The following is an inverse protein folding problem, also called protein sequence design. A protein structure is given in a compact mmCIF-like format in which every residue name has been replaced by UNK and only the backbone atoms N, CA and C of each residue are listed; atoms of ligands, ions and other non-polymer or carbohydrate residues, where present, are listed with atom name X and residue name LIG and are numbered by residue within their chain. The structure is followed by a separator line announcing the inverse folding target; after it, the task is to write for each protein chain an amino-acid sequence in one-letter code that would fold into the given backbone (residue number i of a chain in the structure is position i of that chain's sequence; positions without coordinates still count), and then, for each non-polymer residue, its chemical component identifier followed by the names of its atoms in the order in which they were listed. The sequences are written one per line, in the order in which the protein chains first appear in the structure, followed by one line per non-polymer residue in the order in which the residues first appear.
data_IF_797564043502
#
_entry.id   IF_797564043502
#
_cell.length_a   1.000
_cell.length_b   1.000
_cell.length_c   1.000
_cell.angle_alpha   90.00
_cell.angle_beta   90.00
_cell.angle_gamma   90.00
#
_symmetry.space_group_name_H-M   'P 1'
#
loop_
_entity.id
_entity.type
_entity.pdbx_description
1 polymer ?
#
# COMPACT_ATOMS: atom_id res chain seq x y z
N UNK A 1 35.55 -70.72 -68.26
CA UNK A 1 36.33 -70.54 -67.49
C UNK A 1 35.83 -69.35 -66.99
N UNK A 2 34.99 -69.33 -65.67
CA UNK A 2 34.14 -68.88 -65.21
C UNK A 2 35.09 -68.20 -63.60
N UNK A 3 34.74 -66.93 -63.80
CA UNK A 3 35.43 -65.91 -62.46
C UNK A 3 34.33 -65.15 -61.98
N UNK A 4 33.37 -65.51 -60.90
CA UNK A 4 32.46 -64.83 -59.90
C UNK A 4 33.29 -63.85 -59.21
N UNK A 5 33.11 -62.53 -59.15
CA UNK A 5 33.35 -61.54 -58.34
C UNK A 5 32.11 -61.57 -57.21
N UNK A 6 32.82 -61.38 -56.04
CA UNK A 6 31.91 -60.76 -54.98
C UNK A 6 31.98 -59.66 -54.86
N UNK A 7 31.21 -59.17 -54.46
CA UNK A 7 30.55 -57.42 -53.86
C UNK A 7 30.15 -57.38 -52.84
N UNK A 8 31.01 -56.83 -51.89
CA UNK A 8 30.91 -56.68 -50.23
C UNK A 8 30.21 -55.34 -50.11
N UNK A 9 28.97 -55.47 -49.48
CA UNK A 9 28.61 -53.90 -49.37
C UNK A 9 28.43 -54.10 -48.07
N UNK A 10 29.04 -52.63 -47.58
CA UNK A 10 29.51 -52.09 -46.15
C UNK A 10 28.55 -50.91 -46.03
N UNK A 11 27.56 -51.34 -45.24
CA UNK A 11 26.61 -50.50 -44.57
C UNK A 11 26.87 -49.38 -43.78
N UNK A 12 27.16 -48.02 -43.99
CA UNK A 12 27.11 -47.70 -42.89
C UNK A 12 25.94 -47.33 -41.57
N UNK A 13 26.07 -47.53 -40.21
CA UNK A 13 24.78 -47.43 -39.41
C UNK A 13 25.25 -46.19 -39.33
N UNK A 14 24.54 -45.14 -39.54
CA UNK A 14 24.24 -44.09 -39.02
C UNK A 14 23.57 -44.08 -37.32
N UNK A 15 24.48 -43.38 -36.34
CA UNK A 15 24.27 -43.63 -34.86
C UNK A 15 23.51 -42.05 -35.55
N UNK A 16 21.89 -41.90 -34.76
CA UNK A 16 20.76 -40.37 -34.78
C UNK A 16 21.36 -40.55 -33.17
N UNK A 17 22.41 -39.64 -32.36
CA UNK A 17 21.88 -39.08 -31.16
C UNK A 17 20.93 -38.19 -31.24
N UNK A 18 19.96 -39.08 -30.61
CA UNK A 18 18.75 -38.04 -30.04
C UNK A 18 19.46 -37.39 -28.35
N UNK A 19 19.65 -35.86 -29.09
CA UNK A 19 19.91 -35.58 -28.12
C UNK A 19 18.46 -35.19 -27.07
N UNK A 20 19.08 -35.60 -26.05
CA UNK A 20 17.32 -35.43 -24.99
C UNK A 20 17.64 -34.21 -24.36
N UNK A 21 17.24 -32.79 -25.25
CA UNK A 21 17.00 -31.44 -24.79
C UNK A 21 16.34 -31.78 -23.52
N UNK A 22 17.10 -31.26 -22.18
CA UNK A 22 16.67 -31.16 -20.76
C UNK A 22 15.61 -29.74 -21.62
N UNK A 23 13.98 -30.13 -20.85
CA UNK A 23 12.98 -29.21 -20.66
C UNK A 23 13.54 -28.19 -19.38
N UNK A 24 13.12 -26.90 -19.88
CA UNK A 24 13.83 -25.83 -18.72
C UNK A 24 13.09 -26.52 -17.26
N UNK A 25 13.37 -26.31 -16.18
CA UNK A 25 12.82 -26.88 -15.17
C UNK A 25 12.62 -25.09 -14.58
N UNK A 26 10.91 -24.92 -14.75
CA UNK A 26 10.81 -23.49 -14.06
C UNK A 26 10.94 -23.21 -12.80
N UNK A 27 11.86 -22.77 -12.60
CA UNK A 27 11.90 -22.45 -11.28
C UNK A 27 10.79 -21.99 -10.39
N UNK A 28 10.51 -22.23 -9.37
CA UNK A 28 8.85 -21.73 -8.64
C UNK A 28 9.24 -20.17 -8.49
N UNK A 29 7.67 -19.60 -8.68
CA UNK A 29 8.06 -18.02 -8.88
C UNK A 29 8.43 -17.62 -7.33
N UNK A 30 9.26 -16.77 -7.06
CA UNK A 30 9.94 -16.21 -6.11
C UNK A 30 8.39 -15.90 -5.02
N UNK A 31 8.15 -16.43 -3.89
CA UNK A 31 7.26 -15.39 -3.18
C UNK A 31 7.40 -14.61 -2.71
N UNK A 32 6.58 -13.52 -2.17
CA UNK A 32 6.89 -12.40 -1.26
C UNK A 32 5.72 -12.35 -0.38
N UNK A 33 5.72 -11.85 0.81
CA UNK A 33 4.56 -11.94 1.84
C UNK A 33 4.74 -10.16 2.02
N UNK A 34 3.45 -9.50 1.59
CA UNK A 34 3.28 -7.83 1.74
C UNK A 34 1.87 -8.30 2.98
N UNK A 35 2.40 -7.23 4.45
CA UNK A 35 1.39 -7.80 5.67
C UNK A 35 0.18 -6.71 5.16
N UNK A 36 0.98 -5.59 4.97
CA UNK A 36 -0.07 -4.39 5.22
C UNK A 36 -0.58 -3.98 3.71
N UNK A 37 -2.20 -3.75 3.60
CA UNK A 37 -2.68 -3.34 2.31
C UNK A 37 -2.13 -2.14 1.60
N UNK A 38 -1.59 -1.50 1.97
CA UNK A 38 -0.78 -0.16 1.17
C UNK A 38 0.30 -0.83 0.42
N UNK A 39 1.15 -1.53 0.97
CA UNK A 39 2.45 -2.18 0.96
C UNK A 39 1.76 -3.22 -0.16
N UNK A 40 1.12 -4.05 0.37
CA UNK A 40 0.73 -5.01 -0.79
C UNK A 40 0.57 -4.23 -1.99
N UNK A 41 -0.06 -3.13 -2.84
CA UNK A 41 -0.27 -2.73 -3.82
C UNK A 41 0.91 -1.95 -3.93
N UNK A 42 2.06 -1.74 -3.41
CA UNK A 42 3.31 -1.26 -3.79
C UNK A 42 4.05 -2.33 -4.24
N UNK A 43 4.32 -3.25 -3.72
CA UNK A 43 4.75 -4.89 -3.93
C UNK A 43 4.50 -5.00 -5.08
N UNK A 44 3.03 -5.53 -5.10
CA UNK A 44 2.71 -5.52 -6.31
C UNK A 44 3.23 -5.13 -7.52
N UNK A 45 2.75 -4.33 -7.17
CA UNK A 45 3.32 -2.85 -8.73
C UNK A 45 4.98 -3.12 -8.70
N UNK A 46 5.83 -3.21 -8.12
CA UNK A 46 7.02 -3.02 -8.04
C UNK A 46 7.86 -4.79 -8.75
N UNK A 47 7.03 -5.58 -8.00
CA UNK A 47 7.40 -7.44 -8.56
C UNK A 47 6.65 -7.54 -10.21
N UNK A 48 5.63 -6.90 -10.26
CA UNK A 48 5.00 -6.82 -11.74
C UNK A 48 5.03 -9.04 -11.91
N UNK A 49 5.35 -9.28 -12.90
CA UNK A 49 5.19 -10.92 -13.14
C UNK A 49 6.48 -12.08 -12.47
N UNK A 50 7.73 -10.82 -11.86
CA UNK A 50 8.81 -11.34 -11.60
C UNK A 50 8.34 -12.32 -9.87
N UNK A 51 7.51 -11.86 -9.26
CA UNK A 51 7.56 -12.69 -7.74
C UNK A 51 5.60 -13.08 -7.65
N UNK A 52 5.35 -13.53 -7.02
CA UNK A 52 4.06 -13.86 -6.02
C UNK A 52 4.07 -13.30 -5.07
N UNK A 53 3.22 -12.18 -5.28
CA UNK A 53 2.84 -11.77 -3.92
C UNK A 53 1.30 -11.77 -3.68
N UNK A 54 1.73 -12.21 -1.98
CA UNK A 54 0.73 -12.44 -1.13
C UNK A 54 0.50 -11.59 -0.12
N UNK A 55 -0.83 -10.77 -0.10
CA UNK A 55 -1.15 -10.19 0.58
C UNK A 55 -1.90 -10.93 2.35
N UNK A 56 -1.43 -10.09 3.28
CA UNK A 56 -1.95 -11.03 4.60
C UNK A 56 -2.95 -10.30 4.89
N UNK A 57 -3.28 -9.07 4.68
CA UNK A 57 -4.30 -8.03 5.13
C UNK A 57 -5.21 -7.42 3.55
N UNK A 58 -6.60 -8.01 3.90
CA UNK A 58 -7.14 -7.48 2.36
C UNK A 58 -7.25 -6.02 2.00
N UNK A 59 -7.39 -5.52 1.09
CA UNK A 59 -8.06 -4.04 1.01
C UNK A 59 -9.09 -3.50 1.80
N UNK A 60 -9.09 -2.53 2.73
CA UNK A 60 -10.03 -2.45 3.32
C UNK A 60 -10.20 -3.24 4.59
N UNK A 61 -9.26 -4.02 4.93
CA UNK A 61 -8.64 -4.52 6.10
C UNK A 61 -8.11 -3.75 7.33
N UNK A 62 -8.62 -3.72 8.79
CA UNK A 62 -7.73 -2.69 9.82
C UNK A 62 -6.65 -3.76 10.05
N UNK A 63 -4.93 -2.83 10.01
CA UNK A 63 -3.94 -3.60 10.14
C UNK A 63 -3.72 -3.46 12.05
N UNK A 64 -4.28 -3.01 12.92
CA UNK A 64 -4.07 -2.80 14.10
C UNK A 64 -4.84 -3.80 14.78
N UNK A 65 -5.78 -4.36 14.69
CA UNK A 65 -6.79 -5.45 15.59
C UNK A 65 -6.21 -6.94 14.65
N UNK A 66 -5.27 -6.76 13.36
CA UNK A 66 -4.98 -8.20 12.84
C UNK A 66 -4.25 -9.12 13.28
N UNK A 67 -4.66 -10.41 13.07
CA UNK A 67 -4.27 -11.57 13.81
C UNK A 67 -3.88 -12.52 12.62
N UNK A 68 -2.70 -13.56 13.01
CA UNK A 68 -2.46 -14.41 12.33
C UNK A 68 -2.51 -15.52 11.64
N UNK A 69 -3.67 -15.93 11.07
CA UNK A 69 -3.81 -17.41 10.28
C UNK A 69 -3.09 -18.10 10.31
N UNK A 70 -3.42 -19.27 10.35
CA UNK A 70 -3.18 -20.28 9.82
C UNK A 70 -2.60 -20.68 8.43
N UNK A 71 -3.12 -20.07 7.52
CA UNK A 71 -3.08 -19.76 6.06
C UNK A 71 -2.04 -18.58 5.60
N UNK A 72 -1.40 -17.85 6.59
CA UNK A 72 -0.59 -16.45 6.74
C UNK A 72 0.67 -17.39 6.91
N UNK A 73 0.96 -18.02 7.89
CA UNK A 73 1.75 -18.81 8.88
C UNK A 73 2.51 -19.96 7.87
N UNK A 74 2.05 -20.30 6.73
CA UNK A 74 1.61 -21.44 6.03
C UNK A 74 2.88 -20.49 4.65
N UNK A 75 1.85 -18.97 4.26
CA UNK A 75 2.72 -18.20 3.41
C UNK A 75 4.22 -17.66 4.00
N UNK A 76 3.97 -17.22 5.47
CA UNK A 76 5.39 -16.57 5.61
C UNK A 76 6.29 -17.42 5.26
N UNK A 77 6.03 -18.89 5.44
CA UNK A 77 7.47 -19.87 6.42
C UNK A 77 7.60 -20.13 4.28
N UNK A 78 7.08 -19.93 3.76
CA UNK A 78 7.71 -19.74 2.16
C UNK A 78 8.30 -18.47 1.60
N UNK A 79 7.78 -17.55 2.31
CA UNK A 79 8.13 -16.32 1.46
C UNK A 79 9.99 -15.97 1.83
N UNK A 80 10.30 -16.02 0.80
CA UNK A 80 11.80 -15.64 0.27
C UNK A 80 11.54 -14.02 0.92
N UNK A 81 10.76 -13.38 1.08
CA UNK A 81 10.66 -11.78 1.33
C UNK A 81 9.64 -11.44 2.41
N UNK A 82 9.43 -10.66 3.46
CA UNK A 82 8.45 -10.55 4.17
C UNK A 82 8.50 -8.54 4.17
N UNK A 83 7.68 -8.30 4.03
CA UNK A 83 7.95 -6.98 4.16
C UNK A 83 6.34 -6.35 4.60
N UNK A 84 6.64 -5.48 5.72
CA UNK A 84 5.36 -4.64 6.63
C UNK A 84 6.34 -3.24 7.15
N UNK A 85 4.90 -2.34 7.14
CA UNK A 85 4.77 -0.87 7.64
C UNK A 85 6.04 -0.77 8.86
N UNK A 86 6.05 -1.71 9.61
CA UNK A 86 6.86 -0.98 11.01
C UNK A 86 5.89 -0.37 11.85
N UNK A 87 6.32 0.62 12.90
CA UNK A 87 5.95 1.59 13.66
C UNK A 87 4.56 1.13 14.36
N UNK A 88 4.90 -0.65 14.89
CA UNK A 88 3.62 -1.04 15.05
C UNK A 88 2.53 -1.20 14.97
N UNK A 89 2.19 -0.99 13.14
CA UNK A 89 1.15 -0.58 12.62
C UNK A 89 0.30 -1.96 12.86
N UNK A 90 0.86 -3.15 12.41
CA UNK A 90 0.06 -4.73 12.26
C UNK A 90 1.01 -4.90 14.03
N UNK A 91 0.61 -4.60 14.84
CA UNK A 91 1.05 -5.77 16.20
C UNK A 91 1.44 -7.39 16.08
N UNK A 92 0.85 -7.70 15.09
CA UNK A 92 1.07 -9.40 15.16
C UNK A 92 2.63 -9.86 14.03
N UNK A 93 2.95 -8.40 13.39
CA UNK A 93 4.22 -8.85 12.57
C UNK A 93 5.40 -8.90 13.32
N UNK A 94 5.22 -8.57 14.82
CA UNK A 94 6.48 -8.44 15.55
C UNK A 94 6.30 -10.60 15.85
N UNK A 95 5.47 -11.26 15.63
CA UNK A 95 5.34 -12.94 15.68
C UNK A 95 5.27 -13.41 13.90
N UNK A 96 6.14 -12.79 13.50
CA UNK A 96 6.35 -13.16 12.11
C UNK A 96 7.55 -14.30 12.20
N UNK A 97 7.97 -15.35 12.03
CA UNK A 97 8.68 -16.25 11.63
C UNK A 97 8.38 -16.86 9.88
N UNK A 98 9.71 -16.32 9.22
CA UNK A 98 9.87 -16.90 8.09
C UNK A 98 11.18 -17.36 7.77
N UNK A 99 11.14 -18.03 6.57
CA UNK A 99 12.56 -18.71 6.40
C UNK A 99 13.49 -17.59 5.21
N UNK A 100 12.49 -16.49 4.92
CA UNK A 100 13.14 -15.46 4.24
C UNK A 100 13.32 -14.10 5.11
N UNK A 101 14.11 -13.34 4.16
CA UNK A 101 13.90 -12.04 5.19
C UNK A 101 12.88 -10.85 5.42
N UNK A 102 12.97 -10.65 6.79
CA UNK A 102 11.45 -9.77 7.13
C UNK A 102 11.81 -8.57 6.98
N UNK A 103 11.17 -7.69 6.58
CA UNK A 103 11.65 -5.91 6.55
C UNK A 103 10.50 -5.06 7.02
N UNK A 104 11.13 -3.94 7.98
CA UNK A 104 10.27 -3.19 8.36
C UNK A 104 10.34 -1.90 7.47
N UNK A 105 9.86 -2.06 6.17
CA UNK A 105 9.87 -1.04 5.45
C UNK A 105 9.97 0.64 5.56
N UNK A 106 9.32 1.08 6.01
CA UNK A 106 8.82 2.28 6.86
C UNK A 106 9.98 2.76 7.73
N UNK A 107 10.38 1.49 8.62
CA UNK A 107 11.48 1.93 9.77
C UNK A 107 12.49 2.47 8.68
N UNK A 108 13.27 1.67 8.01
CA UNK A 108 14.20 1.43 7.06
C UNK A 108 14.06 3.09 6.19
N UNK A 109 12.74 3.36 5.78
CA UNK A 109 12.90 4.33 4.82
C UNK A 109 12.74 5.81 5.49
N UNK A 110 12.36 5.79 6.59
CA UNK A 110 12.23 6.96 7.36
C UNK A 110 13.04 6.91 8.61
N UNK A 111 14.28 6.77 8.77
CA UNK A 111 15.45 6.19 9.47
C UNK A 111 15.49 7.52 11.05
N UNK A 112 15.17 8.89 10.30
CA UNK A 112 14.76 9.67 11.31
C UNK A 112 13.60 10.33 11.87
N UNK A 113 12.41 9.96 11.37
CA UNK A 113 11.22 9.61 12.10
C UNK A 113 10.88 9.23 13.49
N UNK A 114 10.73 10.15 14.54
CA UNK A 114 10.76 9.90 15.70
C UNK A 114 9.16 10.02 16.34
N UNK A 115 7.82 9.86 15.63
CA UNK A 115 6.63 10.07 16.26
C UNK A 115 6.30 8.34 16.24
N UNK A 116 5.21 8.21 16.69
CA UNK A 116 4.65 7.18 16.79
C UNK A 116 3.28 6.61 16.05
N UNK A 117 2.94 7.92 14.55
CA UNK A 117 1.75 7.49 13.91
C UNK A 117 2.63 6.61 12.85
N UNK A 118 2.02 4.97 12.96
CA UNK A 118 2.50 3.96 11.43
C UNK A 118 2.00 4.42 10.50
N UNK A 119 0.93 5.34 9.85
CA UNK A 119 0.49 5.89 9.28
C UNK A 119 1.16 6.21 8.00
N UNK A 120 2.47 6.14 7.92
CA UNK A 120 3.00 6.89 6.88
C UNK A 120 2.87 6.99 5.66
N UNK A 121 2.42 6.37 5.31
CA UNK A 121 1.93 6.26 3.32
C UNK A 121 1.24 7.40 2.94
N UNK A 122 0.44 8.20 3.95
CA UNK A 122 -0.47 9.15 3.80
C UNK A 122 0.26 10.58 3.12
N UNK A 123 1.77 10.35 3.70
CA UNK A 123 2.53 11.46 2.80
C UNK A 123 2.96 10.18 1.68
N UNK A 124 2.78 11.39 0.24
CA UNK A 124 3.14 10.50 -0.96
C UNK A 124 4.78 10.64 -1.10
N UNK A 125 5.36 11.06 -0.10
CA UNK A 125 7.05 10.80 -0.42
C UNK A 125 7.66 10.26 0.35
N UNK A 126 7.04 9.49 1.56
CA UNK A 126 7.28 8.52 2.31
C UNK A 126 7.05 6.96 1.72
N UNK A 127 5.87 6.82 0.89
CA UNK A 127 5.62 6.39 -0.19
C UNK A 127 6.43 6.09 -0.83
N UNK A 128 7.09 7.13 -1.55
CA UNK A 128 8.37 6.86 -2.50
C UNK A 128 9.41 6.58 -2.04
N UNK A 129 10.02 6.54 -0.63
CA UNK A 129 11.11 6.28 -0.23
C UNK A 129 10.84 4.54 0.04
N UNK A 130 9.40 4.21 0.35
CA UNK A 130 8.63 2.59 1.07
C UNK A 130 9.40 2.28 -0.35
N UNK A 131 8.94 2.71 -1.64
CA UNK A 131 9.26 2.02 -2.83
C UNK A 131 10.89 1.88 -3.11
N UNK A 132 11.67 2.49 -2.79
CA UNK A 132 12.79 2.70 -3.13
C UNK A 132 13.50 1.32 -2.07
N UNK A 133 13.35 1.48 -0.95
CA UNK A 133 13.33 -0.01 0.36
C UNK A 133 12.86 -1.31 -0.47
N UNK A 134 11.91 -1.12 -0.58
CA UNK A 134 11.12 -2.41 -1.65
C UNK A 134 11.60 -2.91 -2.70
N UNK A 135 11.87 -2.62 -3.67
CA UNK A 135 13.18 -2.58 -4.78
C UNK A 135 14.06 -2.88 -4.31
N UNK A 136 14.82 -2.39 -3.74
CA UNK A 136 16.40 -2.59 -3.34
C UNK A 136 16.34 -4.25 -2.17
N UNK A 137 15.46 -4.41 -1.58
CA UNK A 137 15.04 -6.03 -0.84
C UNK A 137 14.51 -6.82 -2.31
N UNK A 138 13.48 -6.30 -3.41
CA UNK A 138 13.49 -7.22 -4.33
C UNK A 138 14.56 -7.50 -5.13
N UNK A 139 15.34 -6.48 -5.84
CA UNK A 139 16.22 -7.07 -6.38
C UNK A 139 17.27 -8.27 -6.61
N UNK A 140 17.71 -8.39 -5.28
CA UNK A 140 18.68 -9.36 -5.42
C UNK A 140 18.55 -10.45 -5.37
N UNK A 141 16.83 -10.88 -4.77
CA UNK A 141 16.43 -12.21 -5.14
C UNK A 141 16.06 -12.89 -6.89
N UNK A 142 15.95 -11.07 -7.50
CA UNK A 142 15.59 -11.44 -8.77
C UNK A 142 16.80 -11.83 -10.25
N UNK A 143 16.73 -12.64 -11.19
CA UNK A 143 17.27 -12.71 -12.55
C UNK A 143 17.84 -11.66 -12.51
N UNK A 144 19.24 -11.38 -13.62
CA UNK A 144 19.76 -10.58 -13.93
C UNK A 144 18.90 -9.09 -14.77
N UNK A 145 18.21 -9.93 -16.09
CA UNK A 145 16.76 -9.34 -16.46
C UNK A 145 15.98 -8.85 -16.04
N UNK A 146 15.34 -9.47 -15.02
CA UNK A 146 14.41 -9.19 -14.10
C UNK A 146 14.57 -7.82 -13.55
N UNK A 147 15.90 -7.47 -13.03
CA UNK A 147 16.01 -6.52 -12.19
C UNK A 147 16.46 -4.64 -12.99
N UNK A 148 16.89 -5.18 -14.03
CA UNK A 148 16.42 -4.00 -14.91
C UNK A 148 15.30 -3.53 -14.79
N UNK A 149 13.55 -4.32 -15.14
CA UNK A 149 12.41 -4.53 -15.37
C UNK A 149 12.10 -4.06 -14.34
N UNK A 150 12.15 -4.18 -13.06
CA UNK A 150 12.10 -4.00 -11.49
C UNK A 150 12.42 -2.48 -11.17
N UNK A 151 13.67 -2.20 -11.86
CA UNK A 151 14.45 -0.52 -11.94
C UNK A 151 13.18 0.29 -12.65
N UNK A 152 12.75 0.12 -13.75
CA UNK A 152 12.15 0.67 -14.57
C UNK A 152 10.37 1.33 -13.91
N UNK A 153 10.09 -0.02 -13.39
CA UNK A 153 8.49 -0.32 -12.36
C UNK A 153 9.05 0.70 -11.37
N UNK A 154 10.17 0.91 -10.27
CA UNK A 154 10.75 1.94 -9.29
C UNK A 154 10.55 3.30 -9.51
N UNK A 155 11.08 3.24 -10.76
CA UNK A 155 11.37 4.69 -10.96
C UNK A 155 9.72 5.41 -11.33
N UNK A 156 8.74 4.48 -12.12
CA UNK A 156 7.68 4.84 -12.66
C UNK A 156 6.72 5.22 -11.32
N UNK A 157 6.57 4.29 -10.30
CA UNK A 157 5.87 4.44 -9.14
C UNK A 157 6.59 5.49 -8.56
N UNK A 158 7.94 5.85 -8.26
CA UNK A 158 8.11 6.95 -7.83
C UNK A 158 7.85 8.18 -8.15
N UNK A 159 7.73 8.22 -9.53
CA UNK A 159 7.56 9.38 -10.37
C UNK A 159 5.86 9.35 -10.12
N UNK A 160 4.78 8.87 -9.72
CA UNK A 160 3.82 8.64 -9.75
C UNK A 160 3.12 9.04 -8.56
N UNK A 161 3.89 9.06 -7.79
CA UNK A 161 3.46 9.13 -6.25
C UNK A 161 4.16 10.39 -5.88
N UNK A 162 5.20 11.20 -6.58
CA UNK A 162 5.66 12.78 -6.37
C UNK A 162 4.62 13.35 -7.04
N UNK A 163 4.22 13.12 -8.95
CA UNK A 163 2.98 14.01 -9.00
C UNK A 163 1.75 13.87 -8.18
N UNK A 164 1.57 12.97 -7.25
CA UNK A 164 0.57 12.60 -6.72
C UNK A 164 0.56 13.99 -5.87
N UNK A 165 2.15 14.22 -5.05
CA UNK A 165 2.09 14.86 -4.03
C UNK A 165 1.82 16.15 -3.78
N UNK A 166 2.30 16.75 -5.34
CA UNK A 166 2.08 17.95 -6.16
C UNK A 166 1.10 18.02 -6.31
N UNK A 167 0.05 17.72 -6.91
CA UNK A 167 -1.43 17.45 -6.94
C UNK A 167 -2.47 17.70 -5.97
N UNK A 168 -1.96 16.75 -5.08
CA UNK A 168 -2.18 16.68 -3.55
C UNK A 168 -2.27 18.16 -2.62
N UNK A 169 -1.03 18.78 -2.91
CA UNK A 169 -0.57 20.15 -2.42
C UNK A 169 -1.73 21.78 -3.44
N UNK A 170 -1.66 21.20 -4.79
CA UNK A 170 -2.72 21.87 -5.33
C UNK A 170 -4.09 21.83 -5.31
N UNK A 171 -4.37 20.73 -4.42
CA UNK A 171 -6.26 20.80 -4.20
C UNK A 171 -6.21 21.48 -2.74
N UNK A 172 -5.56 21.13 -2.02
CA UNK A 172 -5.40 21.42 -0.17
C UNK A 172 -5.46 23.10 -0.57
N UNK A 173 -4.36 23.70 -1.78
CA UNK A 173 -3.94 24.30 -1.34
C UNK A 173 -5.26 25.67 -2.00
N UNK A 174 -6.26 25.22 -2.49
CA UNK A 174 -7.30 25.69 -2.88
C UNK A 174 -8.01 26.25 -2.13
N UNK A 175 -7.78 25.20 -0.71
CA UNK A 175 -9.14 25.79 0.47
C UNK A 175 -8.25 26.96 1.58
N UNK A 176 -9.34 27.87 1.66
CA UNK A 176 -9.21 28.80 3.33
C UNK A 176 -8.01 28.15 4.02
N UNK A 177 -7.53 28.73 4.57
CA UNK A 177 -6.46 27.93 6.06
C UNK A 177 -7.49 27.65 7.21
N UNK A 178 -8.62 28.60 7.14
CA UNK A 178 -9.49 28.13 8.18
C UNK A 178 -10.43 26.90 8.06
N UNK A 179 -10.77 26.10 6.90
CA UNK A 179 -11.19 24.95 6.56
C UNK A 179 -10.19 23.92 6.20
N UNK A 180 -8.99 24.17 6.52
CA UNK A 180 -7.94 22.95 5.92
C UNK A 180 -8.25 22.25 7.79
N UNK A 181 -9.03 21.74 7.71
CA UNK A 181 -9.42 20.85 9.01
C UNK A 181 -9.62 19.49 8.66
N UNK A 182 -9.21 18.43 9.41
CA UNK A 182 -9.42 17.12 8.92
C UNK A 182 -10.04 16.04 10.41
N UNK A 183 -11.23 16.00 10.28
CA UNK A 183 -12.33 15.04 11.59
C UNK A 183 -12.09 13.97 11.09
N UNK A 184 -11.66 13.10 12.31
CA UNK A 184 -11.82 11.21 12.08
C UNK A 184 -12.03 11.10 13.26
N UNK A 185 -11.86 10.05 12.86
CA UNK A 185 -12.34 8.79 14.36
C UNK A 185 -11.11 8.38 14.95
N UNK A 186 -9.93 8.46 14.12
CA UNK A 186 -8.90 8.06 14.82
C UNK A 186 -7.45 8.81 14.57
N UNK A 187 -6.15 9.00 15.53
CA UNK A 187 -5.07 9.61 14.40
C UNK A 187 -4.64 8.54 13.49
N UNK A 188 -4.99 9.02 11.97
CA UNK A 188 -4.49 8.19 10.73
C UNK A 188 -3.61 8.99 9.95
N UNK A 189 -4.33 10.62 9.59
CA UNK A 189 -3.80 11.05 8.74
C UNK A 189 -2.50 12.30 9.60
N UNK A 190 -1.96 12.16 10.03
CA UNK A 190 -0.98 13.14 11.09
C UNK A 190 0.21 13.08 9.58
N UNK A 191 0.34 12.20 8.90
CA UNK A 191 1.16 12.64 7.36
C UNK A 191 0.58 13.47 6.69
N UNK A 192 -0.74 12.94 6.19
CA UNK A 192 -1.10 13.61 5.57
C UNK A 192 -1.23 14.99 5.65
N UNK A 193 -1.24 15.47 7.15
CA UNK A 193 -2.10 16.94 7.46
C UNK A 193 -0.67 17.42 7.63
N UNK A 194 0.30 17.13 8.34
CA UNK A 194 1.72 17.65 7.71
C UNK A 194 1.99 17.98 6.69
N UNK A 195 1.95 17.22 5.85
CA UNK A 195 2.66 17.37 4.12
C UNK A 195 1.63 18.63 3.60
N UNK A 196 0.23 18.42 3.79
CA UNK A 196 -0.66 19.91 3.29
C UNK A 196 -1.44 20.88 4.06
N UNK A 197 -0.84 21.09 5.02
CA UNK A 197 -0.92 21.86 6.02
C UNK A 197 -2.16 21.79 6.74
N UNK A 198 -3.24 20.74 6.55
CA UNK A 198 -4.24 20.75 7.63
C UNK A 198 -4.36 20.79 9.26
N UNK A 199 -5.04 20.65 9.77
CA UNK A 199 -5.01 20.49 11.05
C UNK A 199 -6.14 19.23 11.09
N UNK A 200 -5.70 18.10 12.04
CA UNK A 200 -6.31 16.79 12.06
C UNK A 200 -6.38 16.81 13.69
N UNK A 201 -8.41 16.68 13.54
CA UNK A 201 -9.43 15.97 15.33
C UNK A 201 -9.69 14.98 15.39
N UNK A 202 -9.02 14.08 15.66
CA UNK A 202 -9.30 12.70 15.86
C UNK A 202 -10.11 12.35 16.97
N UNK A 203 -11.26 11.30 16.95
CA UNK A 203 -12.53 11.41 17.89
C UNK A 203 -11.44 10.35 19.23
N UNK A 204 -10.69 9.48 18.42
CA UNK A 204 -9.82 8.88 19.59
C UNK A 204 -8.67 9.49 19.65
N UNK A 205 -8.02 9.97 20.66
CA UNK A 205 -6.25 10.32 21.04
C UNK A 205 -5.56 8.90 20.68
N UNK A 206 -5.12 8.14 19.61
CA UNK A 206 -4.77 6.47 19.70
C UNK A 206 -4.47 6.79 18.17
N UNK A 207 -3.38 6.22 17.44
CA UNK A 207 -3.10 6.06 16.50
C UNK A 207 -3.64 4.22 15.92
N UNK A 208 -4.53 4.19 16.99
CA UNK A 208 -4.92 2.57 16.98
C UNK A 208 -7.05 2.07 17.13
N UNK A 209 -6.72 1.73 15.94
CA UNK A 209 -8.37 1.18 15.93
C UNK A 209 -9.60 0.83 17.28
N UNK A 210 -10.63 1.16 17.14
CA UNK A 210 -11.57 0.15 18.26
C UNK A 210 -11.10 0.94 20.17
N UNK A 211 -11.11 2.11 20.07
CA UNK A 211 -10.61 2.84 21.16
C UNK A 211 -12.17 3.15 22.08
N UNK A 212 -12.41 3.22 22.96
CA UNK A 212 -13.23 3.64 23.86
C UNK A 212 -13.49 5.37 23.82
N UNK A 213 -14.77 6.14 23.28
CA UNK A 213 -14.33 7.72 23.36
C UNK A 213 -14.66 7.73 25.07
N UNK A 214 -14.25 8.43 26.00
CA UNK A 214 -14.62 8.57 27.42
C UNK A 214 -15.83 9.94 27.40
N UNK A 215 -16.89 9.55 28.37
CA UNK A 215 -17.22 10.86 28.52
C UNK A 215 -16.34 12.56 28.66
N UNK A 216 -15.64 12.63 29.04
CA UNK A 216 -14.91 13.71 28.98
C UNK A 216 -13.97 14.22 27.73
N UNK A 217 -13.77 13.40 26.99
CA UNK A 217 -13.36 13.46 25.84
C UNK A 217 -14.21 13.74 24.62
N UNK A 218 -14.99 13.26 25.05
CA UNK A 218 -16.09 13.72 24.06
C UNK A 218 -17.02 14.96 23.95
N UNK A 219 -16.83 16.03 25.10
CA UNK A 219 -16.53 17.43 25.58
C UNK A 219 -15.84 17.73 24.93
N UNK A 220 -14.68 17.44 25.58
CA UNK A 220 -13.89 18.37 24.89
C UNK A 220 -13.46 18.24 22.96
N UNK A 221 -13.53 17.22 23.20
CA UNK A 221 -13.45 16.69 21.01
C UNK A 221 -14.88 17.76 19.98
N UNK A 222 -15.39 17.64 20.76
CA UNK A 222 -17.06 18.85 20.44
C UNK A 222 -16.71 19.94 20.80
N UNK A 223 -16.05 20.38 21.22
CA UNK A 223 -15.70 21.63 21.26
C UNK A 223 -14.29 22.30 20.62
N UNK A 224 -13.53 21.37 20.39
CA UNK A 224 -12.24 21.54 19.22
C UNK A 224 -13.05 21.87 18.19
N UNK A 225 -13.81 20.65 17.60
CA UNK A 225 -14.67 20.41 16.29
C UNK A 225 -15.61 21.45 16.05
N UNK A 226 -16.32 21.74 17.19
CA UNK A 226 -16.77 23.55 17.10
C UNK A 226 -16.18 24.80 16.43
N UNK A 227 -14.76 24.81 17.43
CA UNK A 227 -14.13 26.08 17.06
C UNK A 227 -13.02 25.55 16.07
N UNK A 228 -12.86 24.47 15.31
CA UNK A 228 -12.00 24.29 14.06
C UNK A 228 -12.33 24.55 12.75
N UNK A 229 -13.56 25.26 12.56
CA UNK A 229 -14.06 25.37 11.23
C UNK A 229 -14.37 24.26 10.01
N UNK A 230 -14.06 23.57 11.08
CA UNK A 230 -14.74 22.27 9.82
C UNK A 230 -15.98 21.94 9.67
N UNK A 231 -16.36 21.42 8.43
CA UNK A 231 -17.62 21.75 7.84
C UNK A 231 -18.05 20.68 7.85
N UNK A 232 -17.84 19.05 8.23
CA UNK A 232 -17.88 17.77 7.57
C UNK A 232 -17.11 16.87 9.23
N UNK A 233 -17.44 15.56 9.26
CA UNK A 233 -16.89 14.95 9.98
C UNK A 233 -16.84 13.75 8.85
N UNK A 234 -15.36 12.98 8.74
CA UNK A 234 -14.75 12.26 8.02
C UNK A 234 -15.17 11.04 8.13
N UNK A 235 -15.74 9.88 7.33
CA UNK A 235 -15.76 8.95 7.74
C UNK A 235 -15.27 7.17 7.10
N UNK A 236 -14.62 6.16 8.07
CA UNK A 236 -13.42 5.17 7.20
C UNK A 236 -14.92 4.28 6.44
N UNK A 237 -15.80 4.33 7.42
CA UNK A 237 -16.74 3.47 6.29
C UNK A 237 -18.17 4.03 6.71
N UNK A 238 -19.31 3.09 6.00
CA UNK A 238 -20.47 3.47 5.25
C UNK A 238 -21.44 1.79 6.27
N UNK A 239 -22.33 1.95 7.45
CA UNK A 239 -22.60 2.96 8.11
C UNK A 239 -21.88 3.83 8.69
N UNK A 240 -21.72 5.06 9.07
CA UNK A 240 -21.09 5.30 10.48
C UNK A 240 -20.50 4.88 12.15
N UNK A 241 -19.51 4.75 12.09
CA UNK A 241 -19.52 4.01 13.29
C UNK A 241 -20.21 4.79 14.53
N UNK A 242 -20.85 4.46 15.91
CA UNK A 242 -21.57 4.77 17.01
C UNK A 242 -20.94 6.02 17.64
N UNK A 243 -19.62 6.40 17.31
CA UNK A 243 -18.71 7.60 18.37
C UNK A 243 -19.08 9.18 16.81
N UNK A 244 -18.70 8.54 15.87
CA UNK A 244 -18.80 9.57 14.72
C UNK A 244 -20.06 10.41 14.50
N UNK A 245 -21.35 9.25 14.61
CA UNK A 245 -22.48 9.73 14.66
C UNK A 245 -23.01 10.70 16.45
N UNK A 246 -22.62 10.22 17.16
CA UNK A 246 -22.55 11.00 18.54
C UNK A 246 -21.96 12.29 18.57
N UNK A 247 -20.73 12.28 17.87
CA UNK A 247 -20.19 13.98 17.74
C UNK A 247 -21.15 14.79 16.44
N UNK A 248 -21.31 13.77 15.53
CA UNK A 248 -22.29 14.49 14.52
C UNK A 248 -23.67 15.49 15.24
N UNK A 249 -23.84 14.53 16.09
CA UNK A 249 -25.71 14.97 16.52
C UNK A 249 -24.98 16.27 17.93
N UNK A 250 -23.76 16.35 18.32
CA UNK A 250 -23.41 17.21 18.72
C UNK A 250 -23.05 18.46 18.73
N UNK A 251 -22.14 18.84 17.64
CA UNK A 251 -21.82 19.78 16.64
C UNK A 251 -22.46 20.23 15.58
N UNK A 252 -23.54 19.01 15.46
CA UNK A 252 -24.64 19.87 14.09
C UNK A 252 -23.67 19.28 13.13
N UNK A 253 -22.73 19.25 12.93
CA UNK A 253 -21.63 18.47 11.56
C UNK A 253 -22.35 17.33 10.94
N UNK A 254 -22.23 17.08 9.34
CA UNK A 254 -23.26 16.32 8.83
C UNK A 254 -21.79 15.49 8.73
N UNK A 255 -21.57 13.67 8.62
CA UNK A 255 -20.89 13.23 8.57
C UNK A 255 -20.50 12.79 7.15
N UNK A 256 -19.49 12.83 6.24
CA UNK A 256 -19.40 12.27 4.74
C UNK A 256 -19.80 11.24 4.32
N UNK A 257 -20.21 11.41 3.34
CA UNK A 257 -21.10 10.47 2.46
C UNK A 257 -20.30 9.39 1.55
N UNK A 258 -19.42 9.72 1.61
CA UNK A 258 -18.08 9.05 1.02
C UNK A 258 -17.27 8.97 1.68
N UNK A 259 -16.53 7.26 1.82
CA UNK A 259 -15.83 6.90 2.62
C UNK A 259 -14.31 7.56 2.60
N UNK A 260 -13.22 7.97 3.73
CA UNK A 260 -11.74 8.03 3.27
C UNK A 260 -10.78 6.89 4.12
N UNK A 261 -10.65 6.53 3.02
CA UNK A 261 -9.85 5.07 3.50
C UNK A 261 -8.50 5.35 4.51
N UNK A 262 -8.50 4.92 5.54
CA UNK A 262 -7.18 5.16 6.28
C UNK A 262 -6.48 4.44 6.48
N UNK A 263 -6.79 2.75 6.69
CA UNK A 263 -5.81 1.62 6.85
C UNK A 263 -5.41 0.86 5.73
N UNK A 264 -5.21 1.72 4.37
CA UNK A 264 -4.80 0.22 3.23
C UNK A 264 -5.51 1.37 2.05
N UNK A 265 -5.52 0.12 1.28
CA UNK A 265 -5.91 1.07 0.22
C UNK A 265 -7.46 0.20 -0.16
N UNK A 266 -8.22 1.40 -0.70
CA UNK A 266 -10.13 0.82 -1.15
C UNK A 266 -10.06 -0.54 -1.76
N UNK A 267 -11.57 -0.91 -1.47
CA UNK A 267 -11.63 -2.25 -2.25
C UNK A 267 -11.80 -1.76 -3.83
N UNK A 268 -11.38 -2.24 -4.27
CA UNK A 268 -10.78 -2.27 -5.92
C UNK A 268 -9.97 -1.29 -6.05
N UNK A 269 -9.68 -0.53 -5.40
CA UNK A 269 -8.64 0.48 -5.76
C UNK A 269 -6.71 0.35 -5.53
N UNK A 270 -6.07 0.95 -5.61
CA UNK A 270 -4.78 1.04 -5.82
C UNK A 270 -4.07 2.08 -4.49
N UNK A 271 -2.75 1.91 -4.57
CA UNK A 271 -2.37 3.34 -3.28
C UNK A 271 -2.77 4.49 -4.26
N UNK A 272 -2.83 5.17 -5.26
CA UNK A 272 -2.84 6.20 -6.19
C UNK A 272 -4.84 6.42 -6.12
N UNK A 273 -5.12 5.42 -6.46
CA UNK A 273 -6.48 5.94 -6.71
C UNK A 273 -7.33 6.08 -5.57
N UNK A 274 -6.72 5.54 -4.63
CA UNK A 274 -7.41 5.59 -3.11
C UNK A 274 -6.73 6.86 -2.37
N UNK A 275 -5.27 7.65 -2.46
CA UNK A 275 -5.39 8.64 -1.88
C UNK A 275 -5.89 9.78 -3.03
N UNK A 276 -6.44 9.77 -4.15
CA UNK A 276 -6.85 10.75 -4.50
C UNK A 276 -8.55 11.07 -4.28
N UNK A 277 -8.62 9.45 -4.27
CA UNK A 277 -10.58 9.47 -3.31
C UNK A 277 -10.49 10.15 -2.28
N UNK A 278 -9.45 9.88 -1.40
CA UNK A 278 -9.23 10.69 0.28
C UNK A 278 -9.07 12.18 0.51
N UNK A 279 -8.05 13.01 -1.28
CA UNK A 279 -7.96 13.85 -0.52
C UNK A 279 -9.12 14.56 -1.90
N UNK A 280 -10.02 13.90 -2.66
CA UNK A 280 -11.06 15.13 -3.51
C UNK A 280 -12.25 14.74 -2.35
N UNK A 281 -12.49 13.72 -1.67
CA UNK A 281 -13.29 13.91 -0.29
C UNK A 281 -13.23 14.75 0.50
N UNK A 282 -11.58 14.78 0.80
CA UNK A 282 -11.37 16.05 2.38
C UNK A 282 -11.44 17.22 1.24
N UNK A 283 -10.91 17.50 0.37
CA UNK A 283 -11.42 18.70 -0.30
C UNK A 283 -12.64 19.28 -0.41
N UNK A 284 -13.62 18.64 -1.65
CA UNK A 284 -14.98 18.40 -1.51
C UNK A 284 -15.75 18.87 0.24
N UNK A 285 -15.54 18.39 1.02
CA UNK A 285 -16.12 17.77 2.13
C UNK A 285 -15.87 19.32 3.02
N UNK A 286 -14.52 19.82 3.10
CA UNK A 286 -14.42 20.98 3.45
C UNK A 286 -15.14 22.59 2.27
N UNK A 287 -15.57 22.19 1.17
CA UNK A 287 -16.29 23.19 0.55
C UNK A 287 -15.42 23.39 -0.48
N UNK A 288 -14.01 22.89 -1.05
CA UNK A 288 -13.34 23.46 -2.15
C UNK A 288 -14.06 22.12 -3.17
N UNK A 289 -13.06 22.73 -4.56
CA UNK A 289 -12.91 21.96 -5.76
C UNK A 289 -12.15 20.53 -5.43
N UNK A 290 -12.34 19.99 -6.24
CA UNK A 290 -11.00 18.83 -6.83
C UNK A 290 -11.30 18.56 -8.21
N UNK A 291 -9.91 18.42 -8.71
CA UNK A 291 -9.61 18.10 -9.94
C UNK A 291 -10.11 16.62 -10.28
N UNK A 292 -10.45 16.17 -10.48
CA UNK A 292 -10.89 14.83 -10.58
C UNK A 292 -10.43 13.92 -11.83
N UNK A 293 -10.21 15.16 -12.97
CA UNK A 293 -10.06 14.45 -14.12
C UNK A 293 -8.24 14.52 -14.15
N UNK A 294 -7.99 14.83 -13.12
CA UNK A 294 -6.07 14.66 -13.21
C UNK A 294 -6.33 13.60 -12.04
N UNK A 295 -7.19 12.88 -11.04
CA UNK A 295 -6.66 12.27 -10.18
C UNK A 295 -7.02 11.18 -10.94
N UNK A 296 -7.90 11.03 -11.85
CA UNK A 296 -7.95 9.64 -12.80
C UNK A 296 -7.00 9.50 -13.68
N UNK A 297 -6.75 10.32 -13.77
CA UNK A 297 -4.98 10.45 -14.77
C UNK A 297 -4.15 9.52 -14.30
N UNK A 298 -3.51 10.44 -13.05
CA UNK A 298 -2.68 9.65 -11.67
C UNK A 298 -2.73 8.09 -11.78
N UNK A 299 -4.38 8.12 -11.55
CA UNK A 299 -4.50 6.68 -10.96
C UNK A 299 -4.53 5.71 -12.27
N UNK A 300 -4.85 6.25 -13.38
CA UNK A 300 -4.28 5.09 -14.43
C UNK A 300 -2.94 5.20 -14.76
N UNK A 301 -1.98 6.17 -14.60
CA UNK A 301 -0.82 5.96 -14.85
C UNK A 301 0.06 5.18 -13.70
N UNK A 302 -0.59 5.00 -11.79
CA UNK A 302 -0.51 3.65 -11.37
C UNK A 302 -0.10 2.45 -11.83
N UNK A 303 -1.95 2.12 -12.53
CA UNK A 303 -2.26 1.10 -12.86
C UNK A 303 -0.97 0.56 -14.17
N UNK A 304 -0.60 1.42 -14.79
CA UNK A 304 -0.50 0.63 -16.10
C UNK A 304 1.49 0.75 -15.88
N UNK A 305 1.76 0.67 -14.52
CA UNK A 305 3.25 0.11 -14.18
C UNK A 305 3.38 -1.26 -14.32
#
# INVERSE_FOLDING_TARGET
MSASGWFRFAGLASAIALGAGAAPVLAAPLTVVAVDGTLCDLTRTLAGSSARVTCLIPPGGDPHGYRLKPSDRKALSKAALVVHIGFNLTPAAKKISSSGKVVAVGEVALPSYRGNDPHVWHDPANSAAIVTVVANNLAPLLPAGERAALGVRASKAKAALNALGSWGSAQFSSLPKAQRVLVTDHQTYSHLAKRYGLEEISMLDSYTTGGVLRPSSLNRISSAVKASGARIIFTPSLPPNKTLRRISKRTGLPISKTPIYGEGVSPGGNAVSTATVNICTIVIGQGGRCDKAAAAKLAARWKAI
#
